data_IF_978641087856
#
_entry.id   IF_978641087856
#
_cell.length_a   1.000
_cell.length_b   1.000
_cell.length_c   1.000
_cell.angle_alpha   90.00
_cell.angle_beta   90.00
_cell.angle_gamma   90.00
#
_symmetry.space_group_name_H-M   'P 1'
#
loop_
_entity.id
_entity.type
_entity.pdbx_description
1 polymer ?
#
# COMPACT_ATOMS: atom_id res chain seq x y z
N UNK A 1 -34.47 37.15 -16.53
CA UNK A 1 -35.14 36.18 -15.43
C UNK A 1 -34.34 34.79 -15.22
N UNK A 2 -33.33 33.88 -15.68
CA UNK A 2 -32.94 33.14 -15.73
C UNK A 2 -32.21 32.79 -14.46
N UNK A 3 -31.54 33.71 -14.11
CA UNK A 3 -30.40 33.84 -12.77
C UNK A 3 -31.75 33.72 -11.32
N UNK A 4 -32.62 34.14 -11.28
CA UNK A 4 -33.51 33.69 -10.21
C UNK A 4 -34.36 32.21 -10.45
N UNK A 5 -34.25 31.62 -11.40
CA UNK A 5 -34.53 30.33 -11.49
C UNK A 5 -33.51 29.28 -11.14
N UNK A 6 -32.05 29.54 -11.74
CA UNK A 6 -31.34 28.76 -11.34
C UNK A 6 -31.09 28.89 -9.39
N UNK A 7 -30.86 29.82 -8.99
CA UNK A 7 -30.85 30.09 -7.17
C UNK A 7 -31.89 29.33 -6.61
N UNK A 8 -33.64 29.37 -6.90
CA UNK A 8 -33.95 28.59 -6.53
C UNK A 8 -34.09 26.80 -6.33
N UNK A 9 -33.21 26.40 -7.57
CA UNK A 9 -33.08 25.04 -7.99
C UNK A 9 -31.99 24.62 -6.81
N UNK A 10 -30.93 25.46 -6.53
CA UNK A 10 -30.03 25.01 -5.83
C UNK A 10 -30.64 25.23 -4.29
N UNK A 11 -31.35 26.28 -3.98
CA UNK A 11 -32.04 26.23 -2.61
C UNK A 11 -32.71 24.54 -2.52
N UNK A 12 -33.45 24.46 -3.42
CA UNK A 12 -34.38 23.02 -3.37
C UNK A 12 -33.69 21.75 -3.27
N UNK A 13 -32.29 21.41 -3.94
CA UNK A 13 -31.34 20.50 -3.94
C UNK A 13 -30.44 20.47 -2.43
N UNK A 14 -29.89 21.54 -1.59
CA UNK A 14 -29.66 21.57 -0.06
C UNK A 14 -30.67 21.58 0.59
N UNK A 15 -31.68 21.18 0.38
CA UNK A 15 -33.22 20.70 1.79
C UNK A 15 -33.05 19.48 1.68
N UNK A 16 -33.10 19.21 0.05
CA UNK A 16 -33.19 17.56 0.22
C UNK A 16 -32.47 16.75 0.79
N UNK A 17 -31.20 17.55 0.25
CA UNK A 17 -29.62 16.95 1.12
C UNK A 17 -29.82 17.04 2.72
N UNK A 18 -30.12 18.00 3.30
CA UNK A 18 -30.26 18.06 4.76
C UNK A 18 -31.35 17.03 4.96
N UNK A 19 -32.24 16.62 4.47
CA UNK A 19 -33.73 15.87 4.98
C UNK A 19 -33.01 14.73 4.84
N UNK A 20 -32.19 14.15 3.56
CA UNK A 20 -31.95 12.73 3.80
C UNK A 20 -30.92 12.00 4.90
N UNK A 21 -29.94 13.10 5.15
CA UNK A 21 -29.27 13.03 6.11
C UNK A 21 -29.83 12.79 7.61
N UNK A 22 -31.12 13.57 7.55
CA UNK A 22 -31.83 13.80 8.85
C UNK A 22 -32.61 12.13 9.48
N UNK A 23 -32.77 12.02 8.19
CA UNK A 23 -33.96 10.43 8.17
C UNK A 23 -32.99 9.31 8.35
N UNK A 24 -31.42 9.35 8.03
CA UNK A 24 -30.65 8.23 8.22
C UNK A 24 -30.19 8.10 9.74
N UNK A 25 -30.06 9.24 10.72
CA UNK A 25 -30.12 9.48 11.92
C UNK A 25 -31.10 8.95 12.45
N UNK A 26 -32.24 9.08 12.23
CA UNK A 26 -33.32 8.82 12.93
C UNK A 26 -33.54 6.93 13.20
N UNK A 27 -33.11 6.60 12.32
CA UNK A 27 -33.10 5.53 12.19
C UNK A 27 -32.13 4.42 13.08
N UNK A 28 -31.11 4.69 13.40
CA UNK A 28 -29.86 4.30 14.71
C UNK A 28 -30.62 4.42 15.75
N UNK A 29 -31.28 5.08 16.14
CA UNK A 29 -32.17 4.93 17.73
C UNK A 29 -33.14 4.26 18.31
N UNK A 30 -33.54 3.20 17.62
CA UNK A 30 -34.92 2.61 17.90
C UNK A 30 -34.18 0.71 17.75
N UNK A 31 -32.61 0.52 18.34
CA UNK A 31 -32.52 -0.30 18.61
C UNK A 31 -31.91 -0.23 19.82
N UNK A 32 -32.26 -0.12 21.54
CA UNK A 32 -32.04 -0.58 22.49
C UNK A 32 -32.06 -1.79 23.25
N UNK A 33 -31.59 -2.34 24.40
CA UNK A 33 -31.35 -3.25 25.12
C UNK A 33 -31.65 -4.75 24.45
N UNK A 34 -30.31 -4.99 24.15
CA UNK A 34 -29.68 -6.74 25.12
C UNK A 34 -28.32 -6.26 25.65
N UNK A 35 -27.60 -6.32 26.60
CA UNK A 35 -26.59 -6.02 27.41
C UNK A 35 -26.23 -7.97 27.18
N UNK A 36 -25.35 -7.72 26.15
CA UNK A 36 -24.28 -8.57 26.15
C UNK A 36 -23.12 -7.79 25.57
N UNK A 37 -21.99 -7.76 26.53
CA UNK A 37 -20.67 -7.47 25.53
C UNK A 37 -20.62 -8.27 25.13
N UNK A 38 -20.00 -7.95 23.30
CA UNK A 38 -19.47 -8.76 22.49
C UNK A 38 -18.18 -8.88 22.94
N UNK A 39 -17.56 -9.75 23.27
CA UNK A 39 -16.44 -10.50 23.38
C UNK A 39 -15.60 -9.98 21.52
N UNK A 40 -15.23 -9.10 21.15
CA UNK A 40 -14.57 -8.68 20.00
C UNK A 40 -13.90 -9.78 19.90
N UNK A 41 -13.91 -10.62 19.43
CA UNK A 41 -13.37 -11.96 18.73
C UNK A 41 -12.30 -11.32 17.70
N UNK A 42 -11.27 -10.53 18.05
CA UNK A 42 -10.34 -9.64 17.59
C UNK A 42 -9.78 -11.12 16.43
N UNK A 43 -10.69 -11.44 15.37
CA UNK A 43 -9.85 -12.20 14.55
C UNK A 43 -8.66 -12.08 14.21
N UNK A 44 -7.92 -13.01 14.48
CA UNK A 44 -6.19 -12.97 14.02
C UNK A 44 -6.21 -13.13 12.66
N UNK A 45 -5.99 -11.81 12.04
CA UNK A 45 -5.57 -11.92 10.77
C UNK A 45 -4.21 -12.70 9.94
N UNK A 46 -4.09 -13.24 9.71
CA UNK A 46 -3.26 -14.09 8.43
C UNK A 46 -3.10 -13.65 7.69
N UNK A 47 -2.78 -11.93 7.21
CA UNK A 47 -2.70 -11.66 6.21
C UNK A 47 -1.41 -11.92 5.42
N UNK A 48 0.04 -12.47 6.05
CA UNK A 48 0.89 -13.26 5.60
C UNK A 48 0.80 -14.05 4.22
N UNK A 49 0.20 -15.03 4.90
CA UNK A 49 -0.67 -16.74 4.28
C UNK A 49 -1.21 -16.19 2.98
N UNK A 50 -1.92 -15.35 3.36
CA UNK A 50 -3.23 -14.86 2.25
C UNK A 50 -2.53 -13.91 1.26
N UNK A 51 -1.38 -13.43 1.54
CA UNK A 51 -0.75 -12.78 0.51
C UNK A 51 -0.24 -13.72 -0.10
N UNK A 52 0.89 -14.60 0.57
CA UNK A 52 1.50 -15.96 -0.37
C UNK A 52 0.85 -16.93 -1.26
N UNK A 53 -0.60 -16.99 -0.66
CA UNK A 53 -1.39 -17.79 -1.69
C UNK A 53 -1.60 -17.07 -3.18
N UNK A 54 -1.90 -15.58 -2.73
CA UNK A 54 -2.49 -14.94 -4.13
C UNK A 54 -1.10 -14.77 -4.83
N UNK A 55 0.39 -14.22 -4.16
CA UNK A 55 0.96 -14.51 -5.20
C UNK A 55 1.74 -15.59 -5.47
N UNK A 56 1.42 -16.64 -5.27
CA UNK A 56 1.97 -18.05 -5.47
C UNK A 56 2.20 -18.34 -7.41
N UNK A 57 0.58 -17.88 -7.67
CA UNK A 57 0.82 -17.79 -9.68
C UNK A 57 1.94 -16.50 -9.77
N UNK A 58 2.78 -15.90 -9.18
CA UNK A 58 3.31 -15.29 -9.93
C UNK A 58 4.83 -15.70 -10.73
N UNK A 59 4.68 -15.97 -11.91
CA UNK A 59 5.75 -15.93 -12.70
C UNK A 59 7.42 -15.01 -12.42
N UNK A 60 7.83 -15.58 -11.58
CA UNK A 60 9.13 -14.91 -11.11
C UNK A 60 10.61 -15.19 -12.00
N UNK A 61 10.09 -16.16 -12.89
CA UNK A 61 11.26 -15.91 -13.98
C UNK A 61 10.96 -14.89 -15.32
N UNK A 62 9.88 -13.68 -14.61
CA UNK A 62 9.46 -12.97 -15.33
C UNK A 62 9.99 -11.65 -14.34
N UNK A 63 11.44 -11.36 -14.11
CA UNK A 63 11.43 -10.35 -12.96
C UNK A 63 10.74 -9.31 -12.88
N UNK A 64 10.55 -8.07 -14.45
CA UNK A 64 10.13 -7.14 -14.36
C UNK A 64 8.52 -7.26 -13.65
N UNK A 65 7.75 -8.13 -14.52
CA UNK A 65 6.58 -8.40 -14.43
C UNK A 65 6.06 -9.06 -12.70
N UNK A 66 7.00 -10.12 -12.17
CA UNK A 66 7.06 -10.42 -10.76
C UNK A 66 7.33 -8.97 -9.88
N UNK A 67 8.09 -7.84 -10.17
CA UNK A 67 8.44 -6.68 -9.74
C UNK A 67 7.17 -5.88 -9.74
N UNK A 68 6.45 -5.66 -10.95
CA UNK A 68 5.43 -4.91 -11.25
C UNK A 68 4.41 -5.33 -9.58
N UNK A 69 4.12 -6.95 -9.65
CA UNK A 69 3.16 -7.36 -9.35
C UNK A 69 3.05 -7.48 -7.65
N UNK A 70 4.34 -7.15 -7.27
CA UNK A 70 4.46 -7.40 -5.82
C UNK A 70 5.04 -5.78 -5.24
N UNK A 71 4.83 -4.93 -6.20
CA UNK A 71 5.06 -3.62 -5.71
C UNK A 71 3.44 -3.13 -5.62
N UNK A 72 2.44 -3.78 -6.46
CA UNK A 72 0.82 -3.36 -6.04
C UNK A 72 0.69 -3.95 -4.84
N UNK A 73 1.06 -5.22 -4.61
CA UNK A 73 1.07 -5.75 -2.73
C UNK A 73 1.60 -4.99 -1.63
N UNK A 74 2.72 -4.03 -2.14
CA UNK A 74 3.66 -4.01 -1.09
C UNK A 74 2.72 -2.61 -0.79
N UNK A 75 2.34 -1.55 -1.67
CA UNK A 75 1.30 -0.22 -1.67
C UNK A 75 0.30 -0.82 -0.80
N UNK A 76 -0.15 -1.94 -1.40
CA UNK A 76 -1.85 -2.41 -0.17
C UNK A 76 -1.29 -2.55 1.23
N UNK A 77 -0.36 -3.59 1.62
CA UNK A 77 -0.38 -3.67 2.55
C UNK A 77 0.38 -2.31 3.80
N UNK A 78 0.83 -1.49 3.23
CA UNK A 78 1.85 -0.01 3.33
C UNK A 78 0.37 0.97 3.87
N UNK A 79 -0.48 0.80 2.90
CA UNK A 79 -1.78 1.91 3.21
C UNK A 79 -2.66 1.29 4.36
N UNK A 80 -2.95 -0.39 4.24
CA UNK A 80 -3.39 -0.69 5.17
C UNK A 80 -2.56 -0.09 6.60
N UNK A 81 -1.70 -0.97 7.18
CA UNK A 81 -1.05 0.13 7.99
C UNK A 81 -0.72 0.98 8.40
N UNK A 82 -0.56 1.92 7.49
CA UNK A 82 -0.92 3.33 7.46
C UNK A 82 -2.16 3.86 7.98
N UNK A 83 -3.35 3.39 8.09
CA UNK A 83 -4.25 3.37 8.20
C UNK A 83 -4.97 3.27 9.63
N UNK A 84 -4.53 2.13 10.25
CA UNK A 84 -4.60 1.41 11.74
C UNK A 84 -2.95 1.66 12.53
N UNK A 85 -1.97 2.40 12.42
CA UNK A 85 -1.13 2.65 13.69
C UNK A 85 -1.12 3.89 13.85
N UNK A 86 -0.81 4.20 15.09
CA UNK A 86 -0.55 5.63 15.86
C UNK A 86 0.14 6.60 15.03
N UNK A 87 0.32 7.78 14.84
CA UNK A 87 0.63 8.72 13.80
C UNK A 87 2.49 8.87 14.16
N UNK A 88 3.38 8.52 15.48
CA UNK A 88 4.08 8.23 15.56
C UNK A 88 4.51 6.89 14.97
N UNK A 89 4.19 5.75 14.94
CA UNK A 89 4.38 4.88 14.12
C UNK A 89 4.38 5.04 12.42
N UNK A 90 3.82 6.27 12.29
CA UNK A 90 3.32 6.37 10.84
C UNK A 90 4.77 7.09 10.72
N UNK A 91 5.09 8.32 11.40
CA UNK A 91 7.03 8.66 10.95
C UNK A 91 7.60 7.48 10.74
N UNK A 92 7.74 6.40 11.67
CA UNK A 92 8.82 5.08 11.62
C UNK A 92 8.66 4.82 10.62
N UNK A 93 7.69 4.30 10.21
CA UNK A 93 7.10 4.04 8.98
C UNK A 93 7.73 4.41 7.70
N UNK A 94 7.32 5.74 7.61
CA UNK A 94 7.27 6.33 6.35
C UNK A 94 9.09 6.41 6.34
N UNK A 95 9.95 6.46 7.48
CA UNK A 95 11.72 6.81 7.54
C UNK A 95 12.01 5.64 6.78
N UNK A 96 11.22 4.43 7.84
CA UNK A 96 11.57 2.75 7.23
C UNK A 96 11.66 2.77 5.49
N UNK A 97 10.34 2.99 5.10
CA UNK A 97 10.67 3.15 3.91
C UNK A 97 11.52 3.89 2.93
N UNK A 98 11.32 5.25 3.20
CA UNK A 98 12.28 5.91 2.72
C UNK A 98 13.83 4.95 2.42
N UNK A 99 14.35 4.85 3.82
CA UNK A 99 15.67 4.00 3.95
C UNK A 99 15.66 2.97 2.97
N UNK A 100 14.65 1.88 3.04
CA UNK A 100 14.31 0.81 1.92
C UNK A 100 14.46 1.02 0.55
N UNK A 101 14.00 2.19 0.41
CA UNK A 101 13.86 2.79 -1.20
C UNK A 101 15.39 2.66 -1.40
N UNK A 102 16.19 3.97 -0.86
CA UNK A 102 17.64 4.24 -1.04
C UNK A 102 18.44 2.59 -0.90
N UNK A 103 17.97 2.09 -0.07
CA UNK A 103 18.95 0.82 -0.30
C UNK A 103 18.89 -0.07 -1.31
N UNK A 104 17.71 -0.30 -1.74
CA UNK A 104 17.43 -0.80 -2.93
C UNK A 104 18.29 -0.15 -4.29
N UNK A 105 17.96 1.60 -4.61
CA UNK A 105 19.15 1.94 -5.10
C UNK A 105 20.40 2.03 -5.09
N UNK A 106 20.60 2.10 -4.10
CA UNK A 106 22.21 1.81 -3.90
C UNK A 106 22.37 0.26 -4.48
N UNK A 107 21.61 -1.09 -3.95
CA UNK A 107 22.31 -2.42 -4.54
C UNK A 107 21.88 -2.64 -6.03
N UNK A 108 21.12 -1.90 -6.53
CA UNK A 108 20.86 -1.73 -7.89
C UNK A 108 21.97 -1.12 -8.72
N UNK A 109 22.74 0.30 -7.92
CA UNK A 109 23.66 0.80 -8.83
C UNK A 109 25.08 0.33 -8.30
N UNK A 110 25.51 -0.54 -7.65
CA UNK A 110 26.33 -1.67 -7.27
C UNK A 110 26.46 -2.39 -8.13
N UNK A 111 24.93 -3.52 -8.17
CA UNK A 111 25.36 -4.35 -9.22
C UNK A 111 25.37 -4.04 -10.68
N UNK A 112 24.93 -2.77 -11.14
CA UNK A 112 25.25 -2.65 -12.25
C UNK A 112 26.46 -1.23 -12.38
N UNK A 113 27.55 -0.89 -11.83
CA UNK A 113 28.71 -0.85 -11.13
C UNK A 113 29.48 -1.94 -11.29
N UNK A 114 29.25 -2.95 -10.62
CA UNK A 114 30.36 -4.60 -10.99
C UNK A 114 29.89 -5.02 -11.95
N UNK A 115 28.85 -5.21 -12.86
CA UNK A 115 28.92 -5.82 -14.34
C UNK A 115 28.88 -4.98 -15.44
N UNK A 116 28.46 -3.79 -15.50
CA UNK A 116 29.26 -2.45 -17.05
C UNK A 116 30.55 -2.40 -16.49
N UNK A 117 31.14 -2.08 -15.30
CA UNK A 117 32.22 -1.13 -14.99
C UNK A 117 32.18 -0.01 -15.09
N UNK A 118 32.99 0.70 -14.65
CA UNK A 118 33.37 2.47 -14.05
C UNK A 118 34.76 2.77 -14.97
N UNK A 119 34.36 3.76 -15.76
CA UNK A 119 35.60 4.10 -16.47
C UNK A 119 36.73 5.12 -15.45
N UNK A 120 37.68 5.74 -15.85
CA UNK A 120 38.91 6.21 -14.94
C UNK A 120 38.59 7.28 -14.60
N UNK A 121 37.15 7.92 -14.36
CA UNK A 121 36.71 9.41 -14.51
C UNK A 121 34.91 8.77 -12.96
N UNK A 122 35.11 7.44 -13.01
CA UNK A 122 34.36 6.76 -12.30
C UNK A 122 32.30 6.74 -12.91
N UNK A 123 32.40 7.16 -14.10
CA UNK A 123 31.46 7.15 -14.85
C UNK A 123 31.05 5.52 -15.31
N UNK A 124 30.18 4.99 -14.87
CA UNK A 124 29.52 3.98 -15.55
C UNK A 124 29.72 3.64 -17.21
N UNK A 125 29.96 2.96 -17.27
CA UNK A 125 30.23 2.31 -19.37
C UNK A 125 28.67 1.81 -19.89
N UNK A 126 29.22 1.42 -21.04
CA UNK A 126 27.66 0.59 -21.81
C UNK A 126 27.21 -0.43 -21.33
N UNK A 127 26.40 -0.74 -20.27
CA UNK A 127 25.81 -1.61 -19.65
C UNK A 127 25.05 -2.80 -21.02
N UNK A 128 25.24 -3.87 -20.99
CA UNK A 128 24.57 -4.87 -21.78
C UNK A 128 23.05 -4.96 -21.78
N UNK A 129 22.23 -6.23 -22.21
CA UNK A 129 20.80 -6.26 -22.20
C UNK A 129 20.98 -7.22 -20.58
N UNK A 130 21.34 -7.95 -20.47
CA UNK A 130 21.40 -8.78 -19.16
C UNK A 130 21.36 -7.91 -17.91
N UNK A 131 21.95 -6.16 -17.83
CA UNK A 131 22.26 -5.46 -16.47
C UNK A 131 20.56 -5.24 -16.50
N UNK A 132 19.58 -5.00 -17.61
CA UNK A 132 18.21 -4.71 -17.07
C UNK A 132 17.85 -5.94 -16.63
N UNK A 133 18.13 -7.08 -16.89
CA UNK A 133 17.12 -8.44 -15.80
C UNK A 133 17.88 -8.33 -14.43
N UNK A 134 18.89 -8.11 -14.10
CA UNK A 134 20.07 -7.76 -13.08
C UNK A 134 18.92 -7.19 -12.14
N UNK A 135 18.93 -5.24 -12.66
CA UNK A 135 18.13 -4.53 -11.82
C UNK A 135 16.49 -5.33 -11.45
N UNK A 136 16.27 -5.98 -12.51
CA UNK A 136 14.82 -6.03 -12.32
C UNK A 136 14.75 -7.30 -10.98
N UNK A 137 15.72 -8.00 -11.32
CA UNK A 137 15.91 -9.11 -10.16
C UNK A 137 15.67 -8.84 -9.02
N UNK A 138 16.77 -7.70 -9.11
CA UNK A 138 17.07 -6.70 -7.81
C UNK A 138 15.79 -6.46 -7.18
N UNK A 139 15.32 -5.35 -7.57
CA UNK A 139 13.52 -5.24 -7.23
C UNK A 139 13.48 -5.83 -6.99
N UNK A 140 12.55 -6.79 -8.06
CA UNK A 140 11.74 -8.50 -7.73
C UNK A 140 12.00 -8.57 -6.29
N UNK A 141 13.40 -8.93 -5.73
CA UNK A 141 13.23 -9.59 -4.40
C UNK A 141 13.21 -8.84 -3.65
N UNK A 142 14.06 -7.55 -3.80
CA UNK A 142 13.71 -6.61 -2.19
C UNK A 142 12.45 -6.00 -2.14
N UNK A 143 11.29 -6.19 -3.12
CA UNK A 143 9.98 -5.70 -2.97
C UNK A 143 9.11 -6.81 -2.42
N UNK A 144 9.57 -8.29 -2.95
CA UNK A 144 8.98 -8.92 -2.40
C UNK A 144 9.64 -9.46 -0.89
N UNK A 145 10.40 -9.18 -0.64
CA UNK A 145 10.87 -9.54 0.96
C UNK A 145 10.38 -8.13 2.03
N UNK A 146 10.40 -6.98 1.51
CA UNK A 146 9.35 -5.87 2.19
C UNK A 146 8.25 -6.02 2.13
N UNK A 147 7.77 -6.98 1.29
CA UNK A 147 5.83 -6.35 1.12
C UNK A 147 5.68 -7.77 2.70
N UNK A 148 6.13 -9.11 2.54
CA UNK A 148 6.07 -9.92 3.39
C UNK A 148 6.27 -9.47 4.53
N UNK A 149 7.32 -8.86 4.82
CA UNK A 149 7.56 -7.93 6.37
C UNK A 149 6.86 -7.06 6.57
N UNK A 150 6.37 -6.00 5.64
CA UNK A 150 4.92 -5.25 6.41
C UNK A 150 4.17 -6.41 6.91
N UNK A 151 3.44 -7.14 5.46
CA UNK A 151 2.25 -8.46 6.14
C UNK A 151 2.59 -8.82 7.05
N UNK A 152 3.46 -9.06 8.05
CA UNK A 152 4.18 -10.01 9.24
C UNK A 152 3.65 -8.33 10.15
N UNK A 153 4.20 -7.37 9.97
CA UNK A 153 3.82 -6.18 10.81
C UNK A 153 2.54 -6.02 10.81
N UNK A 154 2.08 -6.45 10.29
CA UNK A 154 -0.19 -6.20 9.77
C UNK A 154 -0.65 -7.06 10.27
N UNK A 155 -0.07 -8.06 10.21
CA UNK A 155 -0.77 -9.31 11.40
C UNK A 155 -0.38 -9.44 13.31
N UNK A 156 0.67 -8.66 13.45
CA UNK A 156 1.20 -8.27 14.55
C UNK A 156 0.56 -7.52 15.46
N UNK A 157 -0.01 -6.45 14.53
CA UNK A 157 -1.16 -5.61 15.38
C UNK A 157 -2.30 -6.13 15.37
N UNK A 158 -2.53 -7.28 15.14
CA UNK A 158 -4.27 -7.84 15.33
C UNK A 158 -4.03 -9.76 15.97
N UNK A 159 -2.75 -9.63 16.43
CA UNK A 159 -2.50 -10.72 17.96
C UNK A 159 -2.77 -10.06 19.29
#
# INVERSE_FOLDING_TARGET
MEVKLRLEQEKTKQEIAKSQSQQQLAQVTNASQETTTPVVNKRRTNYEAELMNRMSSVDESLPYKAYQTWDVELNKVYKLLMSEIPENSKIKLRNSERAWLKQMVNEVNKSLDESCGVDENGKRMMCGTSDSIDEANIKFRMTKERTIELARMYDELHR
#
